data_IF_914330331092
#
_entry.id   IF_914330331092
#
_cell.length_a   1.000
_cell.length_b   1.000
_cell.length_c   1.000
_cell.angle_alpha   90.00
_cell.angle_beta   90.00
_cell.angle_gamma   90.00
#
_symmetry.space_group_name_H-M   'P 1'
#
loop_
_entity.id
_entity.type
_entity.pdbx_description
1 polymer ?
#
# COMPACT_ATOMS: atom_id res chain seq x y z
N UNK A 1 2.10 17.12 -19.04
CA UNK A 1 2.59 15.85 -19.72
C UNK A 1 3.32 16.00 -18.32
N UNK A 2 2.82 14.64 -17.53
CA UNK A 2 3.75 13.86 -16.72
C UNK A 2 2.69 12.76 -16.59
N UNK A 3 3.36 11.59 -16.94
CA UNK A 3 2.61 10.22 -17.31
C UNK A 3 2.43 9.87 -15.85
N UNK A 4 1.19 9.67 -15.82
CA UNK A 4 0.70 8.54 -14.27
C UNK A 4 1.51 7.00 -14.52
N UNK A 5 2.24 7.06 -13.63
CA UNK A 5 3.42 6.24 -13.06
C UNK A 5 2.26 4.99 -12.56
N UNK A 6 1.74 4.30 -13.31
CA UNK A 6 0.80 3.14 -12.47
C UNK A 6 1.98 2.03 -11.68
N UNK A 7 2.18 2.77 -11.02
CA UNK A 7 2.63 1.59 -9.85
C UNK A 7 1.92 0.24 -9.81
N UNK A 8 2.12 -0.42 -10.26
CA UNK A 8 0.93 -1.84 -10.15
C UNK A 8 1.68 -2.28 -8.71
N UNK A 9 0.85 -2.47 -7.81
CA UNK A 9 0.78 -3.36 -7.02
C UNK A 9 1.12 -4.39 -6.77
N UNK A 10 2.22 -4.84 -6.62
CA UNK A 10 2.57 -6.24 -6.56
C UNK A 10 2.86 -6.35 -5.25
N UNK A 11 1.80 -6.74 -4.26
CA UNK A 11 1.93 -7.49 -3.13
C UNK A 11 3.14 -8.71 -3.16
N UNK A 12 4.35 -8.13 -2.69
CA UNK A 12 5.35 -9.33 -2.23
C UNK A 12 4.86 -9.84 -1.06
N UNK A 13 4.01 -10.71 -1.26
CA UNK A 13 3.93 -12.22 -1.13
C UNK A 13 4.36 -13.11 -2.19
N UNK A 14 5.31 -13.81 -1.97
CA UNK A 14 6.42 -14.64 -3.44
C UNK A 14 5.28 -15.16 -4.01
N UNK A 15 3.57 -15.20 -4.18
CA UNK A 15 2.89 -15.79 -5.23
C UNK A 15 2.34 -15.33 -7.01
N UNK A 16 3.43 -14.19 -6.66
CA UNK A 16 2.52 -13.18 -7.68
C UNK A 16 3.61 -13.62 -9.15
N UNK A 17 4.57 -14.77 -9.12
CA UNK A 17 5.23 -14.84 -10.43
C UNK A 17 4.67 -15.95 -10.99
N UNK A 18 3.87 -16.58 -10.76
CA UNK A 18 3.44 -17.49 -11.63
C UNK A 18 1.89 -17.30 -12.55
N UNK A 19 1.38 -15.81 -12.07
CA UNK A 19 -0.12 -15.99 -13.14
C UNK A 19 -0.10 -14.53 -13.71
N UNK A 20 1.10 -13.41 -13.60
CA UNK A 20 1.45 -12.07 -14.59
C UNK A 20 1.75 -13.33 -15.82
N UNK A 21 1.41 -13.66 -16.77
CA UNK A 21 1.93 -13.93 -18.04
C UNK A 21 2.46 -12.37 -18.27
N UNK A 22 3.95 -12.40 -17.73
CA UNK A 22 4.95 -11.15 -18.33
C UNK A 22 5.62 -12.45 -19.51
N UNK A 23 5.56 -11.73 -20.38
CA UNK A 23 6.03 -12.11 -21.42
C UNK A 23 7.20 -11.69 -21.34
N UNK A 24 8.19 -13.04 -20.67
CA UNK A 24 9.75 -12.15 -20.60
C UNK A 24 10.25 -12.62 -22.42
N UNK A 25 10.53 -11.82 -22.94
CA UNK A 25 11.05 -11.81 -24.22
C UNK A 25 12.33 -12.28 -24.32
N UNK A 26 12.49 -13.20 -24.67
CA UNK A 26 13.86 -14.17 -24.53
C UNK A 26 14.72 -13.33 -25.71
N UNK A 27 15.15 -12.00 -24.94
CA UNK A 27 15.77 -11.33 -26.06
C UNK A 27 17.17 -10.73 -25.34
N UNK A 28 18.07 -11.96 -25.41
CA UNK A 28 19.46 -11.16 -24.64
C UNK A 28 19.96 -9.98 -23.95
N UNK A 29 18.95 -9.41 -22.85
CA UNK A 29 19.65 -8.49 -22.35
C UNK A 29 18.37 -9.02 -20.65
N UNK A 30 19.12 -10.55 -19.96
CA UNK A 30 18.92 -10.50 -18.96
C UNK A 30 18.27 -9.62 -18.12
N UNK A 31 17.38 -9.22 -17.57
CA UNK A 31 16.97 -8.06 -16.36
C UNK A 31 17.81 -8.69 -15.30
N UNK A 32 19.12 -8.19 -14.89
CA UNK A 32 19.80 -8.91 -13.48
C UNK A 32 18.89 -8.42 -12.57
N UNK A 33 18.37 -9.21 -11.80
CA UNK A 33 18.62 -8.77 -10.26
C UNK A 33 19.47 -8.15 -9.01
N UNK A 34 18.97 -7.32 -8.47
CA UNK A 34 19.99 -6.81 -7.63
C UNK A 34 20.21 -6.61 -6.09
N UNK A 35 21.08 -7.68 -5.67
CA UNK A 35 20.91 -7.77 -4.07
C UNK A 35 20.99 -6.78 -3.70
N UNK A 36 20.43 -5.26 -3.39
CA UNK A 36 21.21 -4.23 -2.93
C UNK A 36 20.17 -3.42 -1.45
N UNK A 37 18.62 -4.00 -1.34
CA UNK A 37 17.84 -3.65 -0.32
C UNK A 37 18.37 -3.95 0.93
N UNK A 38 19.30 -5.00 1.25
CA UNK A 38 20.24 -5.16 2.32
C UNK A 38 20.98 -3.69 3.22
N UNK A 39 21.32 -2.72 2.14
CA UNK A 39 21.73 -1.48 1.88
C UNK A 39 20.38 -0.37 2.81
N UNK A 40 19.17 -0.89 3.29
CA UNK A 40 18.66 0.19 3.46
C UNK A 40 18.40 0.78 4.88
N UNK A 41 18.12 1.86 4.96
CA UNK A 41 17.77 2.82 6.27
C UNK A 41 16.83 2.28 6.59
N UNK A 42 16.67 2.11 8.16
CA UNK A 42 15.18 1.83 8.67
C UNK A 42 14.76 3.04 9.96
N UNK A 43 13.60 3.37 9.52
CA UNK A 43 13.02 4.14 10.30
C UNK A 43 12.35 3.68 10.89
N UNK A 44 12.43 3.10 12.25
CA UNK A 44 11.76 2.61 13.85
C UNK A 44 10.34 3.50 13.84
N UNK A 45 9.04 2.73 14.12
CA UNK A 45 8.19 3.06 14.59
C UNK A 45 8.28 2.26 15.97
N UNK A 46 8.24 3.12 16.76
CA UNK A 46 8.01 2.76 18.39
C UNK A 46 6.60 3.21 18.72
N UNK A 47 5.86 1.85 18.99
CA UNK A 47 4.59 2.00 19.59
C UNK A 47 3.52 1.89 18.35
N UNK A 48 4.34 1.46 17.05
CA UNK A 48 3.36 1.26 16.25
C UNK A 48 3.39 0.07 15.17
N UNK A 49 2.77 -0.75 14.67
CA UNK A 49 3.24 -1.27 13.65
C UNK A 49 2.53 -1.58 12.05
N UNK A 50 3.10 -2.24 11.70
CA UNK A 50 2.19 -2.06 10.20
C UNK A 50 2.34 -1.11 8.73
N UNK A 51 3.09 -0.33 8.93
CA UNK A 51 2.76 1.05 7.85
C UNK A 51 3.17 0.48 6.55
N UNK A 52 2.31 0.35 5.79
CA UNK A 52 1.86 -0.05 4.46
C UNK A 52 2.55 0.72 3.65
N UNK A 53 1.21 1.93 3.73
CA UNK A 53 1.22 3.00 2.27
C UNK A 53 1.95 4.40 3.15
N UNK A 54 2.71 4.50 1.82
CA UNK A 54 3.81 5.96 2.32
C UNK A 54 3.43 7.14 1.17
N UNK A 55 2.51 7.93 2.17
CA UNK A 55 2.40 9.72 1.39
C UNK A 55 2.89 10.59 1.59
N UNK A 56 3.18 11.53 0.88
CA UNK A 56 3.53 12.73 0.93
C UNK A 56 2.83 14.00 0.80
N UNK A 57 2.57 14.93 1.25
CA UNK A 57 1.78 15.92 1.06
C UNK A 57 2.14 17.09 -0.28
N UNK A 58 1.40 17.68 -1.00
CA UNK A 58 1.24 18.95 -1.93
C UNK A 58 2.97 19.45 -1.56
N UNK A 59 3.08 20.32 -0.42
CA UNK A 59 4.17 20.87 0.38
C UNK A 59 5.36 20.24 0.05
N UNK A 60 5.31 18.82 -0.02
CA UNK A 60 6.23 18.04 0.39
C UNK A 60 6.72 17.77 1.75
N UNK A 61 5.74 17.47 2.91
CA UNK A 61 6.16 17.44 4.29
C UNK A 61 6.03 15.91 3.91
N UNK A 62 6.08 14.87 5.65
CA UNK A 62 5.99 13.58 5.17
C UNK A 62 7.00 12.68 6.09
N UNK A 63 7.28 11.96 5.57
CA UNK A 63 6.41 10.76 5.18
C UNK A 63 5.39 10.65 5.89
N UNK A 64 4.02 10.62 5.91
CA UNK A 64 2.67 9.92 6.15
C UNK A 64 2.66 8.38 6.16
N UNK A 65 2.42 7.61 7.07
CA UNK A 65 2.11 6.42 7.13
C UNK A 65 0.57 6.35 7.69
N UNK A 66 -0.03 4.92 7.11
CA UNK A 66 -1.51 4.10 8.16
C UNK A 66 -0.42 2.89 9.20
N UNK A 67 -1.34 2.70 9.99
CA UNK A 67 -0.21 1.87 11.03
C UNK A 67 -1.44 0.61 11.46
N UNK A 68 -1.89 -0.26 12.06
CA UNK A 68 -1.63 -1.54 12.28
C UNK A 68 -3.23 -0.97 13.68
N UNK A 69 -3.23 0.03 14.37
CA UNK A 69 -4.03 0.27 15.11
C UNK A 69 -4.90 1.48 15.03
N UNK A 70 -4.72 1.99 13.40
CA UNK A 70 -6.09 2.52 12.46
C UNK A 70 -5.21 3.89 12.58
N UNK A 71 -4.30 4.25 13.55
CA UNK A 71 -3.99 6.27 13.35
C UNK A 71 -3.10 5.91 11.62
N UNK A 72 -2.94 7.65 11.64
CA UNK A 72 -2.14 7.76 10.45
C UNK A 72 -1.28 9.01 11.32
N UNK A 73 0.48 8.58 10.91
CA UNK A 73 1.24 9.16 11.66
C UNK A 73 2.41 9.87 10.70
N UNK A 74 2.65 11.53 11.19
CA UNK A 74 3.59 12.30 10.05
C UNK A 74 5.42 12.02 10.76
N UNK A 75 5.73 11.46 10.07
CA UNK A 75 7.15 11.55 10.45
C UNK A 75 7.61 13.42 10.28
N UNK A 76 8.48 13.31 11.78
CA UNK A 76 8.65 15.03 11.89
C UNK A 76 10.51 14.77 11.56
N UNK A 77 11.37 14.20 11.03
CA UNK A 77 12.27 13.93 10.35
C UNK A 77 13.35 13.39 11.50
N UNK A 78 12.82 13.13 12.50
CA UNK A 78 13.29 12.33 14.33
C UNK A 78 12.57 11.25 14.91
N UNK A 79 11.16 12.14 15.11
CA UNK A 79 9.85 11.23 15.74
C UNK A 79 8.61 11.50 15.31
N UNK A 80 7.54 10.20 15.40
CA UNK A 80 6.43 9.73 15.20
C UNK A 80 5.33 11.11 15.74
N UNK A 81 4.74 11.50 14.95
CA UNK A 81 3.34 12.65 15.86
C UNK A 81 1.92 12.01 15.01
N UNK A 82 1.27 11.46 15.54
CA UNK A 82 -0.37 11.59 15.21
C UNK A 82 -0.74 12.27 14.12
N UNK A 83 -1.14 12.23 13.20
CA UNK A 83 -1.72 13.26 12.22
C UNK A 83 -3.43 12.96 12.09
N UNK A 84 -3.41 11.79 12.21
CA UNK A 84 -5.12 11.04 11.19
C UNK A 84 -5.69 9.92 12.24
N UNK A 85 -7.00 9.85 12.35
CA UNK A 85 -7.14 8.38 12.75
C UNK A 85 -8.38 8.12 11.73
N UNK A 86 -8.92 6.96 11.57
CA UNK A 86 -10.21 6.34 10.94
C UNK A 86 -11.03 5.77 11.61
N UNK A 87 -11.30 5.63 12.46
CA UNK A 87 -12.34 4.93 13.64
C UNK A 87 -12.22 6.19 14.74
N UNK A 88 -13.86 6.53 15.26
CA UNK A 88 -14.33 7.57 16.74
C UNK A 88 -14.00 6.60 17.44
N UNK A 89 -13.97 5.14 17.82
CA UNK A 89 -14.63 4.41 18.52
C UNK A 89 -13.17 3.12 19.39
N UNK A 90 -12.11 4.28 19.54
CA UNK A 90 -10.66 4.70 19.52
C UNK A 90 -10.14 3.68 20.97
N UNK A 91 -11.22 3.89 22.03
CA UNK A 91 -11.19 3.61 23.73
C UNK A 91 -10.00 2.21 23.66
N UNK A 92 -10.53 0.83 22.77
CA UNK A 92 -9.29 0.00 23.47
C UNK A 92 -8.47 0.12 22.32
N UNK A 93 -8.11 1.00 21.66
CA UNK A 93 -6.85 0.93 20.42
C UNK A 93 -5.70 1.09 21.12
N UNK A 94 -4.99 0.52 21.88
CA UNK A 94 -3.62 0.89 22.57
C UNK A 94 -2.59 -0.10 22.47
N UNK A 95 -3.00 -1.53 21.60
CA UNK A 95 -1.89 -2.10 21.37
C UNK A 95 -1.34 -2.05 20.10
N UNK A 96 -0.30 -1.93 19.47
CA UNK A 96 0.60 -1.65 18.24
C UNK A 96 0.03 -2.46 17.24
N UNK A 97 -0.51 -3.86 18.05
CA UNK A 97 -0.73 -4.99 17.08
C UNK A 97 -1.99 -5.60 17.92
N UNK A 98 -3.04 -5.70 17.45
CA UNK A 98 -4.32 -6.28 17.78
C UNK A 98 -4.83 -6.50 16.55
N UNK A 99 -5.07 -7.76 15.61
CA UNK A 99 -5.81 -7.81 14.66
C UNK A 99 -7.03 -7.78 14.73
N UNK A 100 -8.01 -8.29 15.67
CA UNK A 100 -8.82 -8.60 16.30
C UNK A 100 -9.87 -7.30 16.35
N UNK A 101 -9.11 -6.47 16.33
CA UNK A 101 -9.44 -5.42 16.91
C UNK A 101 -9.12 -4.12 16.00
N UNK A 102 -8.77 -4.39 14.60
CA UNK A 102 -8.58 -3.71 13.62
C UNK A 102 -9.87 -3.23 12.95
N UNK A 103 -10.91 -3.99 12.95
CA UNK A 103 -12.23 -3.84 12.41
C UNK A 103 -13.15 -2.56 13.03
N UNK A 104 -11.93 -2.36 14.75
CA UNK A 104 -13.17 -1.43 15.52
C UNK A 104 -12.05 -0.30 15.29
N UNK A 105 -10.80 -0.63 15.27
CA UNK A 105 -9.65 0.45 15.54
C UNK A 105 -9.49 1.49 14.22
N UNK A 106 -10.12 0.61 12.55
CA UNK A 106 -9.51 0.90 11.85
C UNK A 106 -7.90 0.43 11.23
N UNK A 107 -8.16 0.17 10.13
CA UNK A 107 -6.41 0.15 9.50
C UNK A 107 -6.51 0.73 7.93
N UNK A 108 -5.59 1.42 8.10
CA UNK A 108 -5.19 2.52 6.38
C UNK A 108 -4.01 1.91 6.41
N UNK A 109 -4.63 0.76 4.51
CA UNK A 109 -3.48 0.78 4.01
C UNK A 109 -3.32 1.31 3.15
N UNK A 110 -3.91 1.93 1.77
CA UNK A 110 -3.51 2.76 1.00
C UNK A 110 -3.79 4.22 1.83
N UNK A 111 -2.84 5.08 1.09
CA UNK A 111 -2.69 6.67 1.21
C UNK A 111 -2.31 7.55 -0.05
N UNK A 112 -3.50 8.39 0.00
CA UNK A 112 -2.55 9.22 -0.91
C UNK A 112 -3.27 10.99 -1.29
N UNK A 113 -2.59 11.75 -1.15
CA UNK A 113 -2.80 13.22 -1.36
C UNK A 113 -3.41 13.25 -2.50
N UNK A 114 -4.62 13.99 -3.01
CA UNK A 114 -4.71 15.19 -3.64
C UNK A 114 -3.87 16.08 -3.85
N UNK A 115 -3.46 16.22 -5.09
CA UNK A 115 -2.44 18.01 -4.81
C UNK A 115 -2.74 18.81 -5.12
N UNK A 116 -4.42 19.27 -5.39
CA UNK A 116 -4.87 20.74 -5.37
C UNK A 116 -5.49 21.17 -4.07
N UNK A 117 -6.41 19.68 -3.48
CA UNK A 117 -6.45 20.46 -2.32
C UNK A 117 -6.17 19.94 -0.83
N UNK A 118 -4.70 19.17 -1.37
CA UNK A 118 -4.03 18.92 0.24
C UNK A 118 -5.12 18.08 1.08
N UNK A 119 -6.03 17.50 0.57
CA UNK A 119 -7.06 16.44 1.40
C UNK A 119 -6.11 14.75 1.17
N UNK A 120 -6.26 14.18 2.38
CA UNK A 120 -5.72 12.73 2.25
C UNK A 120 -6.52 11.81 2.13
N UNK A 121 -6.21 11.13 1.05
CA UNK A 121 -7.51 9.97 0.76
C UNK A 121 -6.96 8.56 1.48
N UNK A 122 -7.81 8.14 1.84
CA UNK A 122 -7.39 6.76 2.92
C UNK A 122 -8.34 5.59 2.74
N UNK A 123 -7.47 4.67 2.08
CA UNK A 123 -8.23 2.81 1.65
C UNK A 123 -7.86 2.41 3.06
N UNK A 124 -9.18 2.40 4.26
CA UNK A 124 -9.23 1.53 5.26
C UNK A 124 -9.88 0.02 5.24
N UNK A 125 -9.03 -1.11 5.00
CA UNK A 125 -9.39 -1.94 5.18
C UNK A 125 -10.96 -2.60 5.44
N UNK A 126 -11.72 -2.03 6.64
CA UNK A 126 -12.67 -1.58 7.20
C UNK A 126 -13.90 -1.15 6.95
N UNK A 127 -13.57 -0.27 6.90
CA UNK A 127 -14.21 1.35 6.56
C UNK A 127 -14.34 2.14 5.03
N UNK A 128 -13.70 1.12 4.52
CA UNK A 128 -13.68 2.08 2.79
C UNK A 128 -13.10 3.30 2.93
N UNK A 129 -13.25 3.99 1.55
CA UNK A 129 -12.82 5.37 1.52
C UNK A 129 -13.24 6.22 2.51
N UNK A 130 -11.91 6.66 2.60
CA UNK A 130 -12.12 8.20 3.62
C UNK A 130 -11.77 9.01 3.22
N UNK A 131 -11.91 10.19 4.01
CA UNK A 131 -11.06 11.76 3.78
C UNK A 131 -10.64 12.60 4.92
N UNK A 132 -9.08 13.04 5.12
CA UNK A 132 -9.36 13.77 5.83
C UNK A 132 -8.54 14.94 5.42
N UNK A 133 -8.99 16.38 5.99
CA UNK A 133 -8.05 17.61 5.59
C UNK A 133 -6.92 17.75 6.14
N UNK A 134 -5.95 18.47 5.43
CA UNK A 134 -4.52 18.78 6.03
C UNK A 134 -4.01 19.29 7.50
N UNK A 135 -5.38 19.36 8.21
CA UNK A 135 -4.74 19.43 9.73
C UNK A 135 -4.47 18.22 10.25
N UNK A 136 -5.44 17.10 9.19
CA UNK A 136 -5.36 15.79 9.95
C UNK A 136 -6.89 15.56 11.08
N UNK A 137 -6.93 14.93 12.09
CA UNK A 137 -8.12 14.69 12.63
C UNK A 137 -8.84 13.24 12.71
N UNK A 138 -10.14 13.19 12.84
CA UNK A 138 -10.55 12.13 12.84
C UNK A 138 -11.22 11.72 10.76
N UNK A 139 -10.89 11.24 9.91
CA UNK A 139 -11.29 11.42 8.32
C UNK A 139 -12.67 10.99 8.36
N UNK A 140 -13.20 11.42 7.65
CA UNK A 140 -15.09 11.63 7.16
C UNK A 140 -15.16 10.41 6.30
N UNK A 141 -15.90 9.71 6.45
CA UNK A 141 -16.52 8.28 5.50
C UNK A 141 -16.57 9.00 4.09
N UNK A 142 -15.98 8.49 3.40
CA UNK A 142 -16.64 8.79 0.86
C UNK A 142 -17.15 7.61 0.43
N UNK A 143 -16.71 6.76 0.58
CA UNK A 143 -17.25 5.11 -0.19
C UNK A 143 -17.31 3.87 0.96
N UNK A 144 -18.23 3.49 0.99
CA UNK A 144 -18.49 2.08 2.36
C UNK A 144 -19.28 1.26 1.41
N UNK A 145 -19.74 1.58 0.11
CA UNK A 145 -20.93 0.50 0.16
C UNK A 145 -20.74 1.02 -1.52
N UNK A 146 -21.03 0.23 -2.27
CA UNK A 146 -21.05 0.08 -3.86
C UNK A 146 -22.60 -1.02 -3.94
N UNK A 147 -23.51 -0.28 -4.98
CA UNK A 147 -24.62 -1.02 -5.47
C UNK A 147 -25.73 -1.38 -4.50
N UNK A 148 -25.21 -1.16 -3.43
CA UNK A 148 -26.15 -1.55 -1.82
C UNK A 148 -25.05 -2.97 -1.02
N UNK A 149 -23.52 -3.32 -1.56
CA UNK A 149 -23.00 -4.27 -1.00
C UNK A 149 -22.42 -3.65 -0.38
N UNK A 150 -21.55 -3.84 1.06
CA UNK A 150 -20.71 -3.29 1.76
C UNK A 150 -18.88 -3.68 1.14
N UNK A 151 -18.14 -2.62 1.32
CA UNK A 151 -16.90 -2.72 0.60
C UNK A 151 -16.34 -3.90 1.84
N UNK A 152 -15.45 -4.94 1.17
CA UNK A 152 -15.07 -5.95 2.63
C UNK A 152 -13.69 -5.36 2.86
N UNK A 153 -13.11 -5.24 1.92
CA UNK A 153 -11.00 -4.99 2.62
C UNK A 153 -10.37 -4.17 1.12
N UNK A 154 -10.88 -3.05 1.54
CA UNK A 154 -10.03 -2.04 0.80
C UNK A 154 -8.61 -1.71 1.19
N UNK A 155 -8.04 -1.91 -0.26
CA UNK A 155 -6.76 -2.09 0.29
C UNK A 155 -5.70 -0.93 0.01
N UNK A 156 -5.61 -0.09 -1.25
CA UNK A 156 -5.27 1.10 -1.83
C UNK A 156 -6.33 1.81 -3.10
N UNK A 157 -5.84 3.18 -3.08
CA UNK A 157 -6.49 4.51 -3.67
C UNK A 157 -5.36 5.13 -4.19
N UNK A 158 -5.73 5.43 -5.44
CA UNK A 158 -5.01 6.44 -6.41
C UNK A 158 -5.51 7.84 -6.75
N UNK A 159 -5.28 8.77 -7.53
CA UNK A 159 -6.23 10.04 -7.70
C UNK A 159 -5.84 10.25 -8.66
N UNK A 160 -6.42 10.79 -10.16
CA UNK A 160 -6.03 11.11 -11.08
C UNK A 160 -6.26 12.91 -11.41
N UNK A 161 -5.78 13.50 -10.57
CA UNK A 161 -5.72 14.66 -10.35
C UNK A 161 -6.44 15.39 -11.14
N UNK A 162 -5.73 14.70 -12.93
CA UNK A 162 -6.56 15.89 -14.08
C UNK A 162 -7.99 15.55 -14.40
N UNK A 163 -8.63 14.48 -13.84
CA UNK A 163 -9.81 14.29 -14.07
C UNK A 163 -10.80 14.18 -12.62
N UNK A 164 -9.91 14.88 -11.98
CA UNK A 164 -10.94 14.59 -10.47
C UNK A 164 -11.37 13.15 -9.84
N UNK A 165 -10.50 11.78 -10.52
CA UNK A 165 -10.77 10.87 -9.89
C UNK A 165 -10.47 10.16 -9.02
N UNK A 166 -10.89 9.00 -8.45
CA UNK A 166 -10.80 7.78 -7.04
C UNK A 166 -10.52 6.88 -7.96
N UNK A 167 -9.35 6.21 -7.99
CA UNK A 167 -9.13 5.24 -8.52
C UNK A 167 -8.63 4.15 -6.72
N UNK A 168 -9.24 3.30 -6.76
CA UNK A 168 -9.02 2.41 -5.48
C UNK A 168 -9.57 0.65 -5.53
N UNK A 169 -8.97 -0.26 -4.73
CA UNK A 169 -9.17 -1.59 -4.97
C UNK A 169 -10.13 -2.13 -3.58
N UNK A 170 -10.90 -3.28 -3.57
CA UNK A 170 -11.55 -3.94 -3.02
C UNK A 170 -11.08 -5.70 -2.93
N UNK A 171 -10.23 -6.00 -1.98
CA UNK A 171 -10.09 -6.98 -2.17
C UNK A 171 -10.74 -8.36 -1.03
N UNK A 172 -10.87 -9.39 -1.68
CA UNK A 172 -11.64 -10.50 -0.96
C UNK A 172 -11.08 -12.03 -1.50
N UNK A 173 -10.76 -12.49 -0.37
CA UNK A 173 -10.38 -13.96 -0.43
C UNK A 173 -11.35 -14.87 -0.71
N UNK A 174 -11.18 -16.05 -1.38
CA UNK A 174 -12.38 -17.33 -1.25
C UNK A 174 -11.30 -18.77 -0.57
N UNK A 175 -12.20 -18.50 0.68
CA UNK A 175 -11.22 -19.65 1.39
C UNK A 175 -11.53 -21.49 1.13
N UNK A 176 -12.74 -21.14 -0.06
CA UNK A 176 -12.52 -22.80 -0.62
C UNK A 176 -11.50 -22.70 -2.15
N UNK A 177 -11.34 -21.62 -2.55
CA UNK A 177 -10.22 -21.76 -3.68
C UNK A 177 -8.89 -21.02 -3.75
N UNK A 178 -8.28 -20.95 -2.54
CA UNK A 178 -7.18 -20.24 -2.47
C UNK A 178 -7.13 -18.94 -3.49
N UNK A 179 -7.57 -18.36 -3.69
CA UNK A 179 -8.04 -17.28 -4.97
C UNK A 179 -8.43 -15.83 -4.07
N UNK A 180 -7.45 -14.85 -4.67
CA UNK A 180 -7.63 -13.73 -4.21
C UNK A 180 -8.25 -12.92 -5.28
N UNK A 181 -9.46 -12.21 -5.32
CA UNK A 181 -10.24 -11.20 -6.01
C UNK A 181 -9.69 -9.74 -5.61
N UNK A 182 -9.20 -8.80 -6.51
CA UNK A 182 -8.79 -7.66 -6.38
C UNK A 182 -9.77 -6.75 -7.83
N UNK A 183 -11.28 -6.39 -7.23
CA UNK A 183 -11.83 -5.43 -7.90
C UNK A 183 -11.39 -3.82 -7.98
N UNK A 184 -11.04 -3.57 -9.40
CA UNK A 184 -10.55 -1.97 -9.39
C UNK A 184 -11.97 -1.22 -9.62
N UNK A 185 -11.94 0.23 -8.98
CA UNK A 185 -12.89 0.80 -9.05
C UNK A 185 -12.93 2.27 -9.49
N UNK A 186 -13.30 2.93 -9.83
CA UNK A 186 -13.20 4.18 -10.30
C UNK A 186 -14.27 5.02 -9.50
N UNK A 187 -14.00 5.88 -9.35
CA UNK A 187 -15.07 7.26 -8.22
C UNK A 187 -14.83 8.51 -8.73
N UNK A 188 -16.12 9.16 -8.82
CA UNK A 188 -15.71 10.63 -10.14
C UNK A 188 -17.15 10.79 -10.34
N UNK A 189 -17.83 12.33 -10.17
CA UNK A 189 -18.70 12.84 -10.46
C UNK A 189 -20.03 12.32 -9.57
N UNK A 190 -19.82 11.82 -8.54
CA UNK A 190 -20.68 11.37 -7.51
C UNK A 190 -20.85 9.67 -7.38
N UNK A 191 -20.34 9.22 -8.85
CA UNK A 191 -20.78 7.87 -8.87
C UNK A 191 -19.31 6.95 -8.54
N UNK A 192 -19.94 5.70 -8.35
CA UNK A 192 -18.56 4.47 -8.58
C UNK A 192 -18.98 3.33 -9.29
N UNK A 193 -18.14 3.07 -10.40
CA UNK A 193 -18.07 2.42 -11.30
C UNK A 193 -16.74 1.01 -11.08
N UNK A 194 -17.45 -0.23 -11.03
CA UNK A 194 -16.30 -1.37 -11.20
C UNK A 194 -15.78 -1.01 -12.81
N UNK A 195 -14.54 -0.97 -12.79
CA UNK A 195 -13.53 -1.37 -13.95
C UNK A 195 -13.39 -2.60 -14.55
N UNK A 196 -12.58 -3.62 -13.75
CA UNK A 196 -12.11 -4.81 -13.71
C UNK A 196 -12.19 -5.61 -12.60
N UNK A 197 -12.68 -7.18 -12.78
CA UNK A 197 -11.77 -7.84 -11.36
C UNK A 197 -10.48 -8.57 -12.00
N UNK A 198 -9.58 -8.36 -11.28
CA UNK A 198 -8.64 -9.19 -11.28
C UNK A 198 -8.26 -10.50 -10.37
N UNK A 199 -7.77 -12.24 -10.92
CA UNK A 199 -8.03 -12.94 -9.63
C UNK A 199 -6.52 -13.39 -9.54
N UNK A 200 -6.42 -13.58 -8.20
CA UNK A 200 -4.39 -13.90 -8.56
C UNK A 200 -4.71 -15.26 -7.64
N UNK A 201 -4.03 -16.29 -7.71
CA UNK A 201 -3.97 -17.80 -7.15
C UNK A 201 -2.63 -17.60 -5.95
N UNK A 202 -2.98 -17.80 -5.21
CA UNK A 202 -2.11 -17.69 -3.90
C UNK A 202 -0.90 -19.04 -4.21
N UNK A 203 -0.03 -19.32 -4.71
CA UNK A 203 1.39 -19.83 -4.66
C UNK A 203 1.12 -20.14 -3.07
N UNK A 204 1.41 -21.40 -3.27
CA UNK A 204 1.55 -21.94 -1.70
C UNK A 204 2.96 -21.92 -1.19
N UNK A 205 4.29 -21.22 -1.92
CA UNK A 205 5.42 -21.09 -1.68
C UNK A 205 5.88 -20.84 -0.23
N UNK A 206 4.83 -20.45 0.06
CA UNK A 206 5.11 -19.32 2.19
C UNK A 206 5.03 -20.73 2.70
N UNK A 207 4.67 -22.11 2.28
CA UNK A 207 4.70 -22.93 3.20
C UNK A 207 5.90 -24.16 2.87
N UNK A 208 6.48 -23.86 1.87
CA UNK A 208 7.43 -24.53 1.71
C UNK A 208 8.83 -24.12 2.73
N UNK A 209 8.76 -23.48 3.49
CA UNK A 209 9.83 -23.13 4.45
C UNK A 209 10.67 -22.33 3.96
N UNK A 210 10.69 -21.19 2.70
CA UNK A 210 11.68 -20.25 2.32
C UNK A 210 11.80 -18.95 3.06
N UNK A 211 12.60 -18.62 2.95
CA UNK A 211 12.93 -17.31 3.54
C UNK A 211 12.30 -15.90 3.08
N UNK A 212 11.71 -15.31 3.49
CA UNK A 212 10.59 -14.44 3.28
C UNK A 212 11.83 -12.94 3.45
N UNK A 213 11.75 -12.47 2.05
CA UNK A 213 13.09 -11.45 1.58
C UNK A 213 12.47 -10.50 0.73
N UNK A 214 12.64 -8.94 0.77
CA UNK A 214 12.13 -8.10 -0.18
C UNK A 214 12.57 -8.17 -1.47
N UNK A 215 11.49 -8.07 -2.47
CA UNK A 215 12.05 -7.58 -4.00
C UNK A 215 10.84 -6.63 -3.95
N UNK A 216 11.58 -5.92 -4.71
CA UNK A 216 10.58 -4.52 -5.73
C UNK A 216 11.32 -4.50 -6.82
N UNK A 217 9.84 -4.54 -7.81
CA UNK A 217 9.71 -4.60 -8.87
C UNK A 217 9.42 -3.36 -9.99
N UNK A 218 10.15 -2.67 -10.67
CA UNK A 218 10.11 -1.60 -11.58
C UNK A 218 9.24 -1.95 -12.77
N UNK A 219 8.14 -1.47 -13.26
CA UNK A 219 7.41 -1.74 -14.88
C UNK A 219 6.80 -0.41 -15.48
N UNK A 220 7.64 -1.09 -16.93
CA UNK A 220 7.24 0.02 -17.82
C UNK A 220 6.20 0.15 -17.84
N UNK A 221 5.74 1.17 -18.51
CA UNK A 221 3.74 1.49 -19.25
C UNK A 221 3.14 0.47 -19.54
N UNK A 222 4.10 -0.33 -20.71
CA UNK A 222 3.28 -1.57 -21.05
C UNK A 222 3.80 -2.82 -19.94
N UNK A 223 3.88 -2.24 -19.03
CA UNK A 223 4.14 -4.22 -18.31
C UNK A 223 5.58 -4.36 -17.94
N UNK A 224 6.21 -4.17 -18.90
CA UNK A 224 7.89 -5.05 -18.44
C UNK A 224 8.56 -4.88 -17.59
N UNK A 225 9.28 -5.47 -17.32
CA UNK A 225 10.02 -5.76 -15.67
C UNK A 225 11.36 -4.46 -16.77
N UNK A 226 11.34 -3.03 -16.09
CA UNK A 226 12.50 -2.79 -15.43
C UNK A 226 13.70 -2.85 -14.97
N UNK A 227 13.42 -2.74 -14.02
CA UNK A 227 14.56 -3.01 -12.54
C UNK A 227 13.96 -4.08 -11.67
N UNK A 228 14.85 -4.90 -10.86
CA UNK A 228 14.35 -5.82 -9.76
C UNK A 228 15.43 -5.67 -8.77
N UNK A 229 14.57 -5.47 -7.32
CA UNK A 229 15.96 -4.86 -6.74
C UNK A 229 15.62 -6.25 -5.51
N UNK A 230 16.74 -6.38 -4.70
CA UNK A 230 16.04 -7.34 -3.26
C UNK A 230 17.27 -7.52 -2.32
N UNK A 231 16.83 -8.17 -1.37
CA UNK A 231 17.50 -8.19 0.09
C UNK A 231 16.96 -10.04 -0.10
N UNK A 232 17.76 -10.59 -0.93
CA UNK A 232 17.78 -11.84 -1.07
C UNK A 232 18.01 -12.50 0.62
N UNK A 233 19.01 -12.44 0.84
CA UNK A 233 19.11 -12.36 2.82
C UNK A 233 18.27 -12.27 4.17
N UNK A 234 17.04 -11.29 3.26
CA UNK A 234 16.18 -11.05 4.65
C UNK A 234 17.09 -10.17 5.31
N UNK A 235 18.20 -9.39 5.44
CA UNK A 235 18.61 -9.01 6.14
C UNK A 235 18.58 -7.97 7.15
N UNK A 236 17.90 -7.13 6.36
CA UNK A 236 16.98 -5.74 6.44
C UNK A 236 15.75 -5.19 6.46
N UNK A 237 14.92 -6.11 5.00
CA UNK A 237 14.22 -5.86 4.83
C UNK A 237 13.31 -7.22 4.37
N UNK A 238 12.93 -7.60 5.37
CA UNK A 238 12.31 -8.52 5.72
C UNK A 238 10.91 -9.15 4.71
N UNK A 239 9.87 -8.00 4.91
CA UNK A 239 8.61 -8.08 4.66
C UNK A 239 8.91 -6.56 4.12
N UNK A 240 8.00 -6.70 2.48
CA UNK A 240 7.43 -4.99 2.13
C UNK A 240 6.51 -5.85 1.39
N UNK A 241 5.30 -4.22 1.63
CA UNK A 241 4.26 -4.65 0.80
C UNK A 241 3.84 -3.71 -0.70
N UNK A 242 4.73 -2.47 0.06
CA UNK A 242 4.58 -1.47 -0.64
C UNK A 242 6.15 -0.41 -0.84
N UNK A 243 5.81 0.20 -2.34
CA UNK A 243 6.67 1.00 -2.52
C UNK A 243 6.55 2.26 -3.05
N UNK A 244 6.97 3.13 -2.47
CA UNK A 244 6.82 4.25 -2.86
C UNK A 244 8.19 5.19 -3.08
N UNK A 245 8.16 5.73 -4.66
CA UNK A 245 9.44 6.56 -5.08
C UNK A 245 8.97 7.94 -4.86
N UNK A 246 9.94 8.54 -4.10
CA UNK A 246 9.91 10.31 -3.71
C UNK A 246 11.54 10.26 -3.41
N UNK A 247 11.60 11.91 -3.73
CA UNK A 247 12.91 12.62 -3.48
C UNK A 247 14.46 11.66 -3.76
N UNK A 248 14.26 10.87 -4.99
CA UNK A 248 15.52 10.17 -5.32
C UNK A 248 16.00 9.09 -3.70
N UNK A 249 14.57 8.64 -3.46
CA UNK A 249 14.49 7.61 -2.62
C UNK A 249 13.53 6.37 -2.80
N UNK A 250 13.44 5.44 -2.21
CA UNK A 250 12.38 4.06 -2.80
C UNK A 250 11.90 3.96 -0.99
N UNK A 251 10.74 3.86 -0.75
CA UNK A 251 10.17 4.21 0.63
C UNK A 251 9.38 2.60 0.55
N UNK A 252 9.79 1.82 1.65
CA UNK A 252 9.39 0.36 2.04
C UNK A 252 8.78 0.43 2.89
N UNK A 253 7.21 0.04 2.78
CA UNK A 253 6.30 -0.38 3.78
C UNK A 253 6.05 -1.64 4.21
N UNK A 254 5.31 -2.25 4.81
CA UNK A 254 5.11 -3.06 5.19
C UNK A 254 3.96 -3.48 6.07
N UNK A 255 3.14 -4.38 5.84
CA UNK A 255 2.10 -4.81 7.15
C UNK A 255 2.29 -5.33 7.86
N UNK A 256 3.50 -5.71 8.30
CA UNK A 256 3.99 -6.20 9.34
C UNK A 256 4.81 -5.85 10.62
N UNK A 257 5.62 -5.21 9.59
CA UNK A 257 7.04 -4.63 10.35
C UNK A 257 6.56 -3.19 11.25
N UNK A 258 7.99 -3.30 12.00
CA UNK A 258 7.48 -1.89 12.64
C UNK A 258 8.66 -0.73 12.60
N UNK A 259 8.48 -0.63 11.52
CA UNK A 259 9.56 0.15 10.47
C UNK A 259 9.15 0.34 9.00
N UNK A 260 9.55 1.39 8.61
CA UNK A 260 9.25 2.02 7.61
C UNK A 260 10.83 1.82 6.59
N UNK A 261 11.27 1.12 5.78
CA UNK A 261 12.46 1.00 5.18
C UNK A 261 12.72 2.14 4.07
N UNK A 262 13.66 2.66 3.95
CA UNK A 262 14.26 3.67 3.02
C UNK A 262 15.94 2.97 2.55
N UNK A 263 15.37 3.11 0.75
CA UNK A 263 16.86 3.51 -0.15
C UNK A 263 17.10 4.45 -0.85
N UNK A 264 18.53 4.95 -0.65
CA UNK A 264 18.87 5.65 -2.03
C UNK A 264 19.26 5.32 -2.98
N UNK A 265 19.40 5.83 -4.37
CA UNK A 265 20.13 5.71 -5.30
C UNK A 265 21.41 6.02 -5.20
#
# INVERSE_FOLDING_TARGET
MNTSNILLLIIATQALFASVNLAFDDSENALKSQNVLSKSEIIQLNGAIGPESVAFDPNGEGPYIGVADGRILKFQGSYWTDFAVTSSRRENCTLPFAPEMEHICGRPLGLRFDTKTGELYIADAYFGIQVVGPKGGLATPLVQKLEGKPLVFTNDVDIDDHDDVIYFTDTSTSSTSNKITIEFFKFGNGKCIVEAPFIVQQLDDLLSGGLLHATAIKLSEDGRVLEVLEDIEGKTLRSISEVQEKYGKLWFGSVMMPFLGLYGF
#
